data_IF_841421552371
#
_entry.id   IF_841421552371
#
_cell.length_a   1.000
_cell.length_b   1.000
_cell.length_c   1.000
_cell.angle_alpha   90.00
_cell.angle_beta   90.00
_cell.angle_gamma   90.00
#
_symmetry.space_group_name_H-M   'P 1'
#
loop_
_entity.id
_entity.type
_entity.pdbx_description
1 polymer ?
#
# COMPACT_ATOMS: atom_id res chain seq x y z
N UNK A 1 -4.10 -18.47 1.82
CA UNK A 1 -4.90 -17.39 2.40
C UNK A 1 -4.87 -16.44 0.83
N UNK A 2 -5.89 -15.48 0.74
CA UNK A 2 -6.10 -14.86 -0.63
C UNK A 2 -5.41 -13.09 -0.60
N UNK A 3 -4.88 -12.79 -1.50
CA UNK A 3 -4.14 -11.69 -1.37
C UNK A 3 -5.87 -10.68 -1.35
N UNK A 4 -5.48 -9.61 -1.04
CA UNK A 4 -6.57 -8.32 -0.74
C UNK A 4 -6.23 -8.12 -2.41
N UNK A 5 -7.04 -7.31 -2.52
CA UNK A 5 -8.22 -6.47 -4.24
C UNK A 5 -7.33 -5.33 -3.81
N UNK A 6 -7.22 -4.60 -4.72
CA UNK A 6 -6.36 -3.16 -4.85
C UNK A 6 -7.70 -1.95 -3.95
N UNK A 7 -8.96 -2.25 -4.50
CA UNK A 7 -9.97 -1.36 -3.52
C UNK A 7 -10.14 -2.02 -2.46
N UNK A 8 -10.14 -3.43 -1.49
CA UNK A 8 -9.31 -3.37 -0.28
C UNK A 8 -8.42 -2.62 0.28
N UNK A 9 -7.61 -3.03 -0.75
CA UNK A 9 -6.37 -1.65 0.16
C UNK A 9 -6.50 -0.39 0.18
N UNK A 10 -7.28 -0.34 -0.64
CA UNK A 10 -7.32 1.33 -0.67
C UNK A 10 -8.33 1.95 0.19
N UNK A 11 -9.53 0.88 0.49
CA UNK A 11 -10.75 1.01 1.59
C UNK A 11 -10.12 1.42 2.96
N UNK A 12 -9.42 0.07 3.13
CA UNK A 12 -9.13 0.16 4.60
C UNK A 12 -8.04 1.25 5.09
N UNK A 13 -7.13 2.26 3.70
CA UNK A 13 -6.07 3.12 3.97
C UNK A 13 -6.98 4.07 4.01
N UNK A 14 -7.74 4.08 3.58
CA UNK A 14 -8.94 5.83 4.01
C UNK A 14 -9.30 5.19 5.47
N UNK A 15 -10.10 4.11 5.55
CA UNK A 15 -10.56 4.17 7.02
C UNK A 15 -9.98 3.81 8.06
N UNK A 16 -8.82 3.14 7.91
CA UNK A 16 -7.92 2.78 9.32
C UNK A 16 -6.77 4.24 9.33
N UNK A 17 -6.15 4.99 8.64
CA UNK A 17 -5.12 6.19 8.60
C UNK A 17 -5.58 7.04 9.81
N UNK A 18 -4.97 7.04 11.41
CA UNK A 18 -5.29 7.88 12.24
C UNK A 18 -4.16 9.28 11.92
N UNK A 19 -3.10 9.09 11.21
CA UNK A 19 -1.64 9.73 11.13
C UNK A 19 -2.18 10.39 9.97
N UNK A 20 -1.90 11.50 9.45
CA UNK A 20 -2.11 12.50 7.95
C UNK A 20 -0.65 11.88 7.63
N UNK A 21 0.46 11.97 8.23
CA UNK A 21 1.74 11.80 7.60
C UNK A 21 2.07 10.22 7.25
N UNK A 22 1.12 8.96 7.26
CA UNK A 22 0.94 8.10 6.71
C UNK A 22 1.15 7.44 5.29
N UNK A 23 1.59 7.42 5.10
CA UNK A 23 1.59 7.16 3.09
C UNK A 23 1.50 6.13 2.97
N UNK A 24 0.49 5.98 1.87
CA UNK A 24 -0.07 4.65 1.27
C UNK A 24 1.02 3.27 1.07
N UNK A 25 1.74 3.78 0.48
CA UNK A 25 2.91 3.00 0.71
C UNK A 25 3.31 2.29 1.62
N UNK A 26 3.57 3.09 2.76
CA UNK A 26 4.12 2.13 4.21
C UNK A 26 3.14 2.12 4.62
N UNK A 27 1.70 2.67 4.53
CA UNK A 27 0.36 1.69 4.94
C UNK A 27 0.45 0.37 4.43
N UNK A 28 0.81 0.11 3.08
CA UNK A 28 0.53 -0.85 2.07
C UNK A 28 1.71 -2.29 2.48
N UNK A 29 2.85 -1.50 3.18
CA UNK A 29 3.88 -2.70 3.41
C UNK A 29 3.68 -2.91 5.01
N UNK A 30 3.32 -2.04 6.02
CA UNK A 30 3.17 -2.33 6.65
C UNK A 30 2.16 -3.59 7.23
N UNK A 31 0.87 -3.25 6.43
CA UNK A 31 -0.06 -4.12 6.65
C UNK A 31 -0.26 -5.55 6.20
N UNK A 32 0.72 -5.83 4.79
CA UNK A 32 0.64 -6.67 3.90
C UNK A 32 1.77 -7.46 3.79
N UNK A 33 3.00 -6.30 4.13
CA UNK A 33 4.15 -7.30 3.55
C UNK A 33 5.04 -6.76 4.32
N UNK A 34 4.82 -7.02 5.66
CA UNK A 34 5.97 -7.12 6.89
C UNK A 34 7.16 -7.00 6.60
N UNK A 35 8.02 -7.95 6.10
CA UNK A 35 9.19 -8.51 6.27
C UNK A 35 9.31 -7.79 4.99
N UNK A 36 8.65 -7.48 3.79
CA UNK A 36 9.52 -7.19 3.10
C UNK A 36 10.36 -5.79 2.87
N UNK A 37 11.65 -5.83 2.06
CA UNK A 37 12.19 -4.38 1.68
C UNK A 37 11.96 -4.17 0.28
N UNK A 38 10.77 -2.65 0.36
CA UNK A 38 10.69 -2.18 -0.97
C UNK A 38 10.35 -0.64 -0.84
N UNK A 39 11.81 -0.35 -0.09
CA UNK A 39 11.65 1.01 -0.30
C UNK A 39 11.52 1.98 -1.06
N UNK A 40 10.99 2.08 -2.35
CA UNK A 40 10.68 3.19 -3.70
C UNK A 40 9.13 2.72 -3.08
N UNK A 41 8.24 2.15 -2.89
CA UNK A 41 7.19 1.86 -2.42
C UNK A 41 6.70 2.81 -1.02
N UNK A 42 7.61 2.40 -0.34
CA UNK A 42 7.53 2.61 1.43
C UNK A 42 8.10 4.47 1.51
N UNK A 43 8.61 5.01 0.62
CA UNK A 43 8.95 6.61 0.57
C UNK A 43 8.37 7.72 -0.45
N UNK A 44 7.59 6.74 -1.00
CA UNK A 44 6.59 7.37 -2.21
C UNK A 44 6.09 8.32 -1.77
N UNK A 45 6.21 9.54 -1.86
CA UNK A 45 5.28 10.78 -1.62
C UNK A 45 3.94 11.06 -2.16
N UNK A 46 3.86 10.48 -3.42
CA UNK A 46 2.77 10.84 -4.45
C UNK A 46 1.64 9.71 -4.37
N UNK A 47 0.58 9.51 -3.86
CA UNK A 47 -0.32 8.46 -3.32
C UNK A 47 -0.68 8.39 -4.82
N UNK A 48 -0.29 8.47 -5.76
CA UNK A 48 -1.39 8.50 -7.25
C UNK A 48 0.06 7.07 -7.72
N UNK A 49 1.29 7.83 -7.41
CA UNK A 49 2.50 6.91 -8.09
C UNK A 49 2.22 5.70 -7.28
N UNK A 50 1.80 5.73 -6.06
CA UNK A 50 1.52 4.23 -4.49
C UNK A 50 0.69 4.00 -5.07
N UNK A 51 -0.51 3.97 -5.35
CA UNK A 51 -1.29 3.38 -6.00
C UNK A 51 -1.17 2.58 -7.39
N UNK A 52 -0.35 3.09 -8.33
CA UNK A 52 -0.08 2.52 -9.50
C UNK A 52 0.99 1.14 -9.03
N UNK A 53 1.91 1.35 -8.25
CA UNK A 53 2.67 0.31 -7.70
C UNK A 53 2.45 -0.96 -7.02
N UNK A 54 1.49 -0.23 -6.52
CA UNK A 54 0.40 -1.49 -5.02
C UNK A 54 -0.40 -2.34 -6.51
N UNK A 55 -0.93 -1.09 -6.96
CA UNK A 55 -2.30 -2.23 -8.54
C UNK A 55 -1.53 -3.14 -9.35
N UNK A 56 -0.11 -2.80 -9.52
CA UNK A 56 0.56 -3.58 -10.43
C UNK A 56 1.17 -4.50 -9.87
N UNK A 57 1.74 -4.55 -8.70
CA UNK A 57 2.17 -5.88 -7.69
C UNK A 57 1.06 -6.87 -7.62
N UNK A 58 -0.41 -6.38 -7.65
CA UNK A 58 -1.10 -7.40 -7.01
C UNK A 58 -2.20 -8.07 -8.40
N UNK A 59 -1.67 -6.83 -9.36
CA UNK A 59 -1.92 -7.65 -10.83
C UNK A 59 -0.62 -9.03 -11.29
N UNK A 60 0.17 -8.61 -10.46
CA UNK A 60 1.23 -9.55 -11.22
C UNK A 60 1.49 -10.76 -10.67
N UNK A 61 0.26 -11.06 -9.16
CA UNK A 61 0.24 -12.26 -8.66
C UNK A 61 -0.45 -13.17 -8.91
#
# INVERSE_FOLDING_TARGET
MTQPTFSEVILRYYNERHDEHLRLGQFFINEYLPDATWAELYYEEDAYTAMGMIREYLQTR
#
